data_IF_319097209064
#
_entry.id   IF_319097209064
#
_cell.length_a   1.000
_cell.length_b   1.000
_cell.length_c   1.000
_cell.angle_alpha   90.00
_cell.angle_beta   90.00
_cell.angle_gamma   90.00
#
_symmetry.space_group_name_H-M   'P 1'
#
loop_
_entity.id
_entity.type
_entity.pdbx_description
1 polymer ?
#
# COMPACT_ATOMS: atom_id res chain seq x y z
N UNK A 1 -19.10 11.55 -6.83
CA UNK A 1 -17.75 10.70 -6.49
C UNK A 1 -17.42 11.82 -7.93
N UNK A 2 -15.57 11.96 -7.62
CA UNK A 2 -15.06 12.30 -8.93
C UNK A 2 -14.78 11.14 -9.79
N UNK A 3 -15.05 10.80 -10.65
CA UNK A 3 -14.92 9.46 -11.49
C UNK A 3 -13.40 9.37 -11.68
N UNK A 4 -12.29 8.24 -11.33
CA UNK A 4 -10.76 8.21 -11.93
C UNK A 4 -10.98 7.96 -13.30
N UNK A 5 -10.11 8.58 -13.36
CA UNK A 5 -9.82 8.81 -15.18
C UNK A 5 -8.07 7.82 -15.15
N UNK A 6 -8.03 6.48 -15.10
CA UNK A 6 -6.84 6.23 -15.81
C UNK A 6 -5.73 6.85 -16.70
N UNK A 7 -4.37 6.60 -15.86
CA UNK A 7 -3.12 7.27 -17.00
C UNK A 7 -3.83 6.50 -18.21
N UNK A 8 -3.37 7.08 -19.61
CA UNK A 8 -3.26 6.68 -20.99
C UNK A 8 -2.23 7.45 -21.32
N UNK A 9 -1.57 6.92 -22.37
CA UNK A 9 -0.50 7.55 -23.33
C UNK A 9 -1.19 8.84 -24.03
N UNK A 10 -0.18 9.61 -23.83
CA UNK A 10 -0.76 10.97 -25.14
C UNK A 10 -1.71 11.68 -24.43
N UNK A 11 -2.41 11.16 -23.55
CA UNK A 11 -3.50 12.39 -22.40
C UNK A 11 -2.96 13.61 -21.84
N UNK A 12 -3.66 14.47 -21.95
CA UNK A 12 -3.28 15.71 -21.47
C UNK A 12 -3.43 15.83 -19.78
N UNK A 13 -4.70 15.00 -19.92
CA UNK A 13 -4.85 15.26 -17.98
C UNK A 13 -5.70 13.47 -17.57
N UNK A 14 -5.10 13.18 -16.37
CA UNK A 14 -5.84 12.05 -15.96
C UNK A 14 -5.18 11.86 -14.31
N UNK A 15 -5.85 10.57 -13.47
CA UNK A 15 -5.40 10.47 -12.36
C UNK A 15 -3.76 10.54 -12.18
N UNK A 16 -3.30 11.36 -11.81
CA UNK A 16 -1.31 10.78 -11.50
C UNK A 16 -1.24 9.13 -10.40
N UNK A 17 -0.67 8.56 -11.36
CA UNK A 17 0.11 7.53 -10.37
C UNK A 17 0.85 7.64 -9.02
N UNK A 18 1.43 8.95 -8.83
CA UNK A 18 2.52 9.06 -8.09
C UNK A 18 1.46 9.78 -6.57
N UNK A 19 -0.37 10.74 -6.75
CA UNK A 19 -0.69 11.33 -6.06
C UNK A 19 -2.19 11.08 -6.14
N UNK A 20 -2.74 10.29 -7.02
CA UNK A 20 -4.23 10.17 -7.34
C UNK A 20 -4.90 11.29 -7.63
N UNK A 21 -4.31 12.54 -7.89
CA UNK A 21 -5.24 13.94 -8.05
C UNK A 21 -5.29 13.60 -9.80
N UNK A 22 -6.31 14.33 -10.54
CA UNK A 22 -6.80 14.43 -11.68
C UNK A 22 -5.72 15.99 -12.19
N UNK A 23 -4.82 15.22 -13.10
CA UNK A 23 -3.68 16.77 -13.24
C UNK A 23 -3.33 16.58 -14.75
N UNK A 24 -2.90 18.03 -14.96
CA UNK A 24 -2.29 17.78 -16.40
C UNK A 24 -0.98 17.47 -16.76
N UNK A 25 -0.63 16.48 -17.95
CA UNK A 25 0.30 16.05 -17.71
C UNK A 25 1.10 17.04 -19.05
N UNK A 26 2.29 16.84 -18.51
CA UNK A 26 3.85 17.07 -19.48
C UNK A 26 4.24 16.65 -20.25
N UNK A 27 4.57 16.18 -21.07
CA UNK A 27 4.91 14.53 -22.36
C UNK A 27 6.72 15.18 -23.12
N UNK A 28 6.95 14.69 -22.77
CA UNK A 28 8.37 14.67 -23.45
C UNK A 28 8.88 13.28 -23.79
N UNK A 29 9.33 12.81 -24.75
CA UNK A 29 9.86 12.10 -25.54
C UNK A 29 10.87 11.70 -24.73
N UNK A 30 11.75 10.31 -25.40
CA UNK A 30 13.07 9.60 -24.52
C UNK A 30 14.16 10.67 -25.07
N UNK A 31 13.64 11.16 -26.17
CA UNK A 31 15.28 11.92 -27.09
C UNK A 31 14.89 13.50 -26.55
N UNK A 32 13.57 14.28 -26.26
CA UNK A 32 13.23 15.45 -25.87
C UNK A 32 13.78 16.12 -24.47
N UNK A 33 13.38 14.74 -23.67
CA UNK A 33 14.03 14.38 -21.94
C UNK A 33 15.36 14.75 -21.83
N UNK A 34 16.46 14.45 -22.84
CA UNK A 34 17.85 14.40 -22.71
C UNK A 34 18.01 15.95 -23.08
N UNK A 35 17.27 16.48 -23.85
CA UNK A 35 17.36 18.20 -24.22
C UNK A 35 17.19 19.09 -23.27
N UNK A 36 16.10 18.78 -22.52
CA UNK A 36 15.80 19.48 -21.38
C UNK A 36 16.68 19.47 -20.27
N UNK A 37 17.06 18.08 -20.09
CA UNK A 37 17.97 18.23 -18.80
C UNK A 37 19.33 18.63 -19.17
N UNK A 38 20.20 18.99 -20.94
CA UNK A 38 20.94 19.32 -20.98
C UNK A 38 20.75 21.46 -20.67
N UNK A 39 19.48 22.04 -20.96
CA UNK A 39 19.06 22.90 -20.72
C UNK A 39 19.24 23.40 -19.79
N UNK A 40 19.32 22.89 -18.69
CA UNK A 40 19.33 23.21 -17.06
C UNK A 40 20.23 22.66 -16.03
N UNK A 41 21.14 21.53 -16.64
CA UNK A 41 22.33 21.40 -15.78
C UNK A 41 23.61 21.09 -16.00
N UNK A 42 23.67 21.73 -17.76
CA UNK A 42 25.20 21.47 -18.02
C UNK A 42 25.56 20.78 -19.31
N UNK A 43 26.98 21.07 -19.49
CA UNK A 43 27.34 19.49 -19.93
C UNK A 43 27.91 18.41 -19.00
N UNK A 44 27.39 18.33 -17.63
CA UNK A 44 27.68 16.91 -16.94
C UNK A 44 26.19 15.95 -17.62
N UNK A 45 25.76 15.95 -18.62
CA UNK A 45 24.65 15.17 -18.92
C UNK A 45 25.01 14.79 -20.27
N UNK A 46 26.30 13.72 -20.41
CA UNK A 46 26.44 12.82 -21.35
C UNK A 46 25.80 11.58 -20.63
N UNK A 47 24.82 11.48 -19.55
CA UNK A 47 24.35 10.14 -18.31
C UNK A 47 23.56 9.49 -19.47
N UNK A 48 23.39 9.73 -21.24
CA UNK A 48 22.49 9.19 -21.68
C UNK A 48 23.45 8.96 -23.33
N UNK A 49 24.73 8.38 -23.77
CA UNK A 49 24.75 8.60 -25.24
C UNK A 49 23.99 7.33 -25.77
N UNK A 50 22.93 7.53 -25.71
CA UNK A 50 22.40 6.43 -26.34
C UNK A 50 22.21 6.93 -28.07
N UNK A 51 23.46 5.78 -28.48
CA UNK A 51 23.17 5.79 -29.94
C UNK A 51 22.52 4.50 -30.49
N UNK A 52 21.28 4.72 -30.24
CA UNK A 52 19.68 3.71 -30.36
C UNK A 52 18.84 4.09 -30.34
N UNK A 53 18.13 3.97 -31.40
CA UNK A 53 16.47 4.14 -30.72
C UNK A 53 15.90 3.95 -30.04
N UNK A 54 16.09 4.95 -29.12
CA UNK A 54 14.69 4.79 -27.95
C UNK A 54 13.58 4.75 -28.23
N UNK A 55 13.31 4.11 -29.42
CA UNK A 55 11.56 3.78 -29.92
C UNK A 55 10.86 3.15 -29.15
N UNK A 56 9.92 4.38 -28.72
CA UNK A 56 8.51 3.66 -27.59
C UNK A 56 9.05 4.74 -26.56
N UNK A 57 10.29 5.09 -25.81
CA UNK A 57 10.05 5.29 -24.07
C UNK A 57 9.85 7.27 -24.52
N UNK A 58 8.84 7.10 -23.48
CA UNK A 58 7.91 8.76 -22.83
C UNK A 58 7.85 8.92 -21.74
N UNK A 59 8.09 10.23 -21.27
CA UNK A 59 7.93 10.81 -20.10
C UNK A 59 6.91 11.43 -19.86
N UNK A 60 5.80 11.61 -18.45
CA UNK A 60 5.01 12.52 -18.65
C UNK A 60 4.91 12.82 -17.75
N UNK A 61 5.12 14.23 -17.23
CA UNK A 61 5.30 15.07 -15.69
C UNK A 61 3.80 15.60 -14.82
N UNK A 62 3.52 15.15 -13.62
CA UNK A 62 2.42 15.67 -13.10
C UNK A 62 1.92 16.91 -12.83
N UNK A 63 1.31 18.07 -13.31
CA UNK A 63 1.38 19.24 -13.22
C UNK A 63 1.10 19.94 -11.32
N UNK A 64 0.72 18.83 -10.61
CA UNK A 64 0.67 18.92 -9.38
C UNK A 64 1.59 18.48 -8.33
N UNK A 65 1.98 17.20 -8.77
CA UNK A 65 2.60 16.73 -7.60
C UNK A 65 4.41 16.93 -8.55
N UNK A 66 4.58 17.17 -9.52
CA UNK A 66 5.96 17.61 -10.30
C UNK A 66 6.80 16.23 -10.54
N UNK A 67 5.98 14.37 -9.96
CA UNK A 67 7.11 13.73 -10.48
C UNK A 67 6.75 12.88 -12.15
N UNK A 68 7.55 12.44 -12.54
CA UNK A 68 7.74 11.81 -13.27
C UNK A 68 7.40 10.47 -13.69
N UNK A 69 6.42 10.38 -14.86
CA UNK A 69 5.78 8.70 -15.18
C UNK A 69 6.65 8.21 -16.36
N UNK A 70 7.60 7.27 -16.54
CA UNK A 70 8.47 6.74 -17.37
C UNK A 70 7.52 5.35 -18.03
N UNK A 71 7.14 6.07 -19.68
CA UNK A 71 6.11 4.93 -20.61
C UNK A 71 7.29 4.22 -21.62
N UNK A 72 7.00 3.47 -21.01
CA UNK A 72 8.01 2.29 -22.46
C UNK A 72 6.90 1.04 -23.15
N UNK A 73 6.53 1.72 -24.76
CA UNK A 73 5.71 0.96 -26.02
C UNK A 73 4.41 1.58 -25.36
N UNK A 74 4.02 2.36 -24.66
CA UNK A 74 2.65 3.65 -24.92
C UNK A 74 1.83 2.69 -22.95
N UNK A 75 2.91 2.02 -22.54
CA UNK A 75 2.86 1.35 -21.36
C UNK A 75 3.72 2.10 -19.98
N UNK A 76 3.35 2.58 -18.55
CA UNK A 76 3.94 2.92 -17.52
C UNK A 76 4.88 1.75 -17.18
N UNK A 77 6.21 2.25 -16.98
CA UNK A 77 7.16 1.86 -16.48
C UNK A 77 7.06 1.96 -15.47
N UNK A 78 7.34 3.52 -15.20
CA UNK A 78 7.33 3.89 -13.77
C UNK A 78 6.84 5.26 -13.27
N UNK A 79 6.28 5.14 -12.42
CA UNK A 79 6.33 4.24 -11.17
C UNK A 79 5.80 2.82 -11.64
N UNK A 80 6.19 1.69 -11.35
CA UNK A 80 5.61 0.42 -10.65
C UNK A 80 4.44 0.40 -10.47
N UNK A 81 3.16 0.82 -11.30
CA UNK A 81 1.75 0.61 -10.82
C UNK A 81 2.24 -1.05 -9.39
N UNK A 82 1.61 -0.52 -8.36
CA UNK A 82 1.97 -1.66 -6.99
C UNK A 82 1.16 -2.36 -7.83
N UNK A 83 0.90 -3.98 -7.84
CA UNK A 83 -0.22 -4.60 -7.86
C UNK A 83 -1.23 -4.86 -6.82
N UNK A 84 -1.37 -3.84 -6.22
CA UNK A 84 -1.66 -3.51 -4.57
C UNK A 84 -2.37 -2.05 -4.08
N UNK A 85 -3.64 -2.07 -3.43
CA UNK A 85 -4.15 -0.84 -3.24
C UNK A 85 -3.02 0.12 -2.84
N UNK A 86 -3.37 1.35 -2.25
CA UNK A 86 -2.32 2.17 -0.86
C UNK A 86 -2.25 1.23 0.42
N UNK A 87 -1.24 1.47 1.21
CA UNK A 87 -1.59 0.88 2.96
C UNK A 87 -2.51 2.01 3.10
N UNK A 88 -3.78 2.01 4.18
CA UNK A 88 -4.40 2.43 4.73
C UNK A 88 -4.48 3.45 6.18
N UNK A 89 -4.75 4.22 5.91
CA UNK A 89 -4.28 5.46 6.73
C UNK A 89 -4.41 5.12 7.97
N UNK A 90 -2.81 5.65 8.67
CA UNK A 90 -2.96 5.52 10.59
C UNK A 90 -1.80 4.22 9.91
N UNK A 91 -1.63 3.27 8.72
CA UNK A 91 -0.33 2.75 8.96
C UNK A 91 0.84 3.39 9.71
N UNK A 92 1.42 2.94 10.76
CA UNK A 92 2.92 3.01 10.86
C UNK A 92 3.80 2.88 9.92
N UNK A 93 4.67 3.98 9.96
CA UNK A 93 5.89 4.09 9.11
C UNK A 93 6.78 3.11 8.32
N UNK A 94 7.20 2.37 9.38
CA UNK A 94 7.93 1.06 9.63
C UNK A 94 6.97 0.37 8.46
N UNK A 95 5.81 -0.25 9.06
CA UNK A 95 4.97 -0.92 8.34
C UNK A 95 4.86 -0.37 6.69
N UNK A 96 4.32 0.61 6.40
CA UNK A 96 4.05 1.08 5.53
C UNK A 96 4.89 0.57 4.72
N UNK A 97 6.45 1.04 4.82
CA UNK A 97 7.62 0.83 4.25
C UNK A 97 7.76 -0.69 3.44
N UNK A 98 7.53 -1.74 4.78
CA UNK A 98 7.54 -2.93 4.23
C UNK A 98 5.98 -3.25 3.38
N UNK A 99 5.21 -3.14 3.63
CA UNK A 99 4.02 -2.84 2.18
C UNK A 99 3.92 -2.48 1.39
N UNK A 100 5.00 -1.47 0.58
CA UNK A 100 4.94 -0.89 -0.35
C UNK A 100 6.50 -1.89 -1.07
N UNK A 101 7.44 -2.45 -0.16
CA UNK A 101 8.66 -3.38 -0.72
C UNK A 101 8.02 -4.69 -1.02
N UNK A 102 7.21 -4.93 -0.35
CA UNK A 102 6.20 -6.30 -0.75
C UNK A 102 5.13 -6.23 -1.98
N UNK A 103 4.31 -4.42 -2.38
CA UNK A 103 4.25 -4.86 -3.48
C UNK A 103 4.83 -4.70 -4.58
N UNK A 104 5.98 -4.29 -4.78
CA UNK A 104 6.96 -3.91 -5.94
C UNK A 104 7.77 -5.32 -5.98
N UNK A 105 7.77 -6.40 -5.38
CA UNK A 105 8.75 -7.73 -5.65
C UNK A 105 7.29 -8.49 -5.69
N UNK A 106 6.00 -7.74 -5.80
CA UNK A 106 4.77 -8.77 -6.11
C UNK A 106 4.79 -10.09 -7.20
N UNK A 107 5.30 -9.18 -8.62
CA UNK A 107 5.01 -9.60 -9.74
C UNK A 107 6.59 -10.09 -10.12
N UNK A 108 7.47 -10.06 -9.23
CA UNK A 108 8.84 -10.98 -9.59
C UNK A 108 8.78 -12.34 -8.58
N UNK A 109 8.16 -11.85 -7.63
CA UNK A 109 8.52 -13.00 -6.56
C UNK A 109 6.98 -13.01 -5.70
N UNK A 110 6.14 -13.55 -5.62
CA UNK A 110 4.78 -13.80 -4.75
C UNK A 110 5.34 -14.26 -3.60
N UNK A 111 6.27 -15.58 -3.71
CA UNK A 111 6.83 -15.95 -2.25
C UNK A 111 7.27 -14.71 -1.77
N UNK A 112 8.64 -13.85 -2.19
CA UNK A 112 9.08 -13.03 -1.60
C UNK A 112 8.18 -11.49 -0.86
N UNK A 113 6.89 -11.47 -2.04
CA UNK A 113 6.15 -10.40 -1.63
C UNK A 113 5.21 -10.84 -0.29
N UNK A 114 4.56 -12.31 0.33
CA UNK A 114 4.26 -13.01 1.08
C UNK A 114 5.16 -13.10 2.03
N UNK A 115 6.16 -13.16 2.63
CA UNK A 115 7.07 -13.41 3.39
C UNK A 115 7.46 -11.15 3.92
N UNK A 116 7.25 -10.58 3.10
CA UNK A 116 7.48 -8.97 3.46
C UNK A 116 5.98 -8.94 3.74
N UNK A 117 5.11 -9.50 3.53
CA UNK A 117 3.75 -9.32 4.15
C UNK A 117 3.66 -9.59 5.47
N UNK A 118 4.04 -11.04 6.14
CA UNK A 118 4.43 -11.60 7.24
C UNK A 118 4.81 -10.67 8.32
N UNK A 119 6.02 -10.28 7.73
CA UNK A 119 6.80 -9.35 8.68
C UNK A 119 6.22 -7.90 8.79
N UNK A 120 5.28 -7.51 7.76
CA UNK A 120 4.27 -6.42 8.10
C UNK A 120 3.28 -6.46 8.75
N UNK A 121 2.97 -7.28 8.86
CA UNK A 121 2.00 -8.43 10.23
C UNK A 121 2.62 -8.16 11.16
N UNK A 122 3.55 -8.84 11.47
CA UNK A 122 4.29 -8.44 13.15
C UNK A 122 4.53 -7.43 13.60
N UNK A 123 5.08 -6.36 12.81
CA UNK A 123 5.51 -5.21 13.25
C UNK A 123 4.38 -4.38 13.13
N UNK A 124 3.43 -4.50 12.76
CA UNK A 124 1.94 -3.76 13.04
C UNK A 124 1.51 -4.20 14.32
N UNK A 125 1.42 -5.33 14.39
CA UNK A 125 0.92 -6.32 15.94
C UNK A 125 1.77 -5.24 17.19
N UNK A 126 3.69 -5.43 17.07
CA UNK A 126 4.22 -5.49 17.76
C UNK A 126 3.90 -3.95 18.32
N UNK A 127 3.64 -2.91 16.95
CA UNK A 127 3.64 -1.06 17.32
C UNK A 127 1.72 -1.27 18.13
N UNK A 128 1.03 -1.96 18.14
CA UNK A 128 -0.57 -1.98 19.05
C UNK A 128 -0.46 -2.16 20.74
N UNK A 129 0.51 -3.13 20.99
CA UNK A 129 0.69 -3.60 22.00
C UNK A 129 2.54 -3.22 22.72
N UNK A 130 2.93 -2.60 22.29
CA UNK A 130 4.25 -1.81 22.77
C UNK A 130 5.12 -3.38 23.18
N UNK A 131 5.00 -4.82 22.63
CA UNK A 131 5.48 -5.65 22.95
C UNK A 131 6.45 -6.68 21.54
N UNK A 132 7.84 -6.98 22.38
CA UNK A 132 8.54 -7.69 21.29
C UNK A 132 7.73 -9.35 21.99
N UNK A 133 6.83 -9.28 21.15
CA UNK A 133 6.71 -11.08 21.38
C UNK A 133 6.47 -11.53 20.23
N UNK A 134 6.64 -13.04 20.16
CA UNK A 134 6.59 -13.70 19.05
C UNK A 134 5.14 -13.54 18.07
N UNK A 135 4.74 -13.59 17.16
CA UNK A 135 3.68 -13.46 16.04
C UNK A 135 2.81 -14.06 17.75
N UNK A 136 2.98 -15.69 17.22
CA UNK A 136 2.55 -16.45 17.46
C UNK A 136 1.14 -15.82 19.15
N UNK A 137 2.34 -15.77 20.14
CA UNK A 137 1.85 -15.30 21.56
C UNK A 137 1.15 -13.47 21.39
N UNK A 138 1.43 -12.67 20.47
CA UNK A 138 0.60 -11.28 19.75
C UNK A 138 -0.85 -11.69 19.49
N UNK A 139 -0.71 -12.59 18.90
CA UNK A 139 -2.46 -13.33 17.88
C UNK A 139 -2.84 -13.36 19.21
N UNK A 140 -2.58 -14.64 20.05
CA UNK A 140 -3.28 -14.85 21.10
C UNK A 140 -3.95 -14.20 22.17
N UNK A 141 -2.64 -12.85 22.46
CA UNK A 141 -2.91 -11.92 23.48
C UNK A 141 -4.02 -10.86 22.48
N UNK A 142 -4.26 -10.73 20.87
CA UNK A 142 -5.33 -10.50 20.40
C UNK A 142 -6.41 -10.55 20.83
N UNK A 143 -6.83 -12.04 20.60
CA UNK A 143 -8.05 -12.57 20.68
C UNK A 143 -8.46 -12.69 22.47
N UNK A 144 -7.06 -12.72 23.38
CA UNK A 144 -7.53 -12.12 24.48
C UNK A 144 -7.99 -11.16 24.92
N UNK A 145 -7.72 -9.86 23.95
CA UNK A 145 -8.02 -8.42 24.28
C UNK A 145 -9.54 -8.69 23.24
N UNK A 146 -10.19 -9.58 23.12
CA UNK A 146 -11.83 -9.26 22.51
C UNK A 146 -11.66 -8.51 21.22
N UNK A 147 -10.79 -8.88 20.33
CA UNK A 147 -10.97 -8.75 18.55
C UNK A 147 -11.93 -9.51 18.01
N UNK A 148 -12.77 -8.88 17.38
CA UNK A 148 -13.43 -9.99 16.53
C UNK A 148 -13.64 -10.93 15.95
N UNK A 149 -14.12 -12.02 15.80
CA UNK A 149 -13.84 -13.35 15.40
C UNK A 149 -13.51 -13.40 13.60
N UNK A 150 -13.27 -13.13 13.30
CA UNK A 150 -12.94 -12.24 11.72
C UNK A 150 -11.93 -11.98 11.52
N UNK A 151 -11.43 -11.00 12.33
CA UNK A 151 -9.84 -10.68 12.67
C UNK A 151 -8.98 -11.34 13.14
N UNK A 152 -8.98 -12.47 13.96
CA UNK A 152 -8.65 -13.53 14.84
C UNK A 152 -8.58 -15.02 13.21
N UNK A 153 -9.31 -15.03 12.83
CA UNK A 153 -9.26 -15.65 11.17
C UNK A 153 -8.25 -15.30 10.62
N UNK A 154 -8.85 -13.86 10.08
CA UNK A 154 -7.89 -12.86 9.29
C UNK A 154 -6.06 -13.48 9.57
N UNK A 155 -6.13 -13.05 11.39
CA UNK A 155 -4.72 -13.19 11.76
C UNK A 155 -3.85 -14.42 11.66
N UNK A 156 -5.32 -15.76 11.58
CA UNK A 156 -4.74 -17.21 11.80
C UNK A 156 -4.17 -17.65 10.24
N UNK A 157 -4.64 -16.82 8.95
CA UNK A 157 -4.56 -17.05 7.38
C UNK A 157 -2.94 -16.96 7.56
N UNK A 158 -2.82 -15.68 7.97
CA UNK A 158 -1.48 -14.73 7.52
C UNK A 158 -0.25 -15.26 8.19
N UNK A 159 -0.36 -16.22 9.63
CA UNK A 159 0.24 -16.89 10.49
C UNK A 159 0.72 -18.35 10.04
N UNK A 160 -0.51 -19.20 8.93
CA UNK A 160 -0.57 -20.86 8.83
C UNK A 160 0.79 -20.32 7.73
N UNK A 161 0.18 -20.14 6.83
CA UNK A 161 1.54 -19.57 5.64
C UNK A 161 2.29 -19.48 5.69
N UNK A 162 3.68 -19.57 6.72
CA UNK A 162 4.61 -18.94 6.88
C UNK A 162 5.37 -20.46 7.57
N UNK A 163 5.30 -21.45 8.20
CA UNK A 163 5.71 -22.13 9.15
C UNK A 163 5.77 -23.72 7.75
N UNK A 164 4.31 -24.05 7.38
CA UNK A 164 4.00 -25.06 6.42
C UNK A 164 4.53 -25.77 5.36
N UNK A 165 6.44 -24.13 4.74
CA UNK A 165 6.37 -24.00 3.38
C UNK A 165 7.58 -25.42 3.19
N UNK A 166 7.74 -26.41 4.32
CA UNK A 166 8.42 -27.78 4.43
C UNK A 166 8.23 -28.70 4.67
N UNK A 167 6.55 -29.05 4.85
CA UNK A 167 6.38 -30.32 5.49
C UNK A 167 4.94 -30.79 5.80
N UNK A 168 4.17 -30.52 4.62
CA UNK A 168 2.98 -31.49 4.52
C UNK A 168 1.87 -30.90 3.26
N UNK A 169 1.47 -31.73 2.82
CA UNK A 169 0.59 -31.06 1.39
C UNK A 169 -0.81 -30.63 1.40
N UNK A 170 -0.60 -29.96 1.88
CA UNK A 170 -1.94 -28.63 2.07
C UNK A 170 -1.83 -27.40 1.79
N UNK A 171 -2.53 -26.93 0.72
CA UNK A 171 -2.54 -25.54 -0.05
C UNK A 171 -1.10 -24.72 0.03
N UNK A 172 -0.59 -24.61 -0.42
CA UNK A 172 0.62 -23.37 -1.29
C UNK A 172 0.01 -22.79 -1.67
N UNK A 173 -0.61 -21.18 -0.33
CA UNK A 173 -1.14 -20.12 -0.37
C UNK A 173 -0.41 -19.11 -0.88
N UNK A 174 1.24 -19.32 -1.23
CA UNK A 174 2.11 -18.25 -1.61
C UNK A 174 2.96 -18.33 -2.52
N UNK A 175 2.20 -19.77 -3.15
CA UNK A 175 2.98 -19.73 -5.14
C UNK A 175 2.48 -18.96 -6.42
N UNK A 176 1.21 -18.16 -6.01
CA UNK A 176 0.50 -17.36 -7.07
C UNK A 176 0.49 -16.43 -6.66
N UNK A 177 0.46 -15.10 -8.00
CA UNK A 177 -0.12 -13.69 -7.24
C UNK A 177 -1.43 -13.35 -6.44
N UNK A 178 -2.17 -14.35 -7.05
CA UNK A 178 -3.75 -14.04 -6.73
C UNK A 178 -3.73 -13.88 -4.68
N UNK A 179 -2.99 -15.30 -4.50
CA UNK A 179 -3.39 -15.40 -2.89
C UNK A 179 -2.13 -14.30 -2.19
N UNK A 180 -1.20 -14.05 -2.72
CA UNK A 180 -0.61 -12.94 -2.03
C UNK A 180 -1.79 -11.14 -2.15
N UNK A 181 -2.19 -10.89 -3.12
CA UNK A 181 -2.98 -9.85 -3.31
C UNK A 181 -4.44 -10.46 -2.11
N UNK A 182 -4.49 -11.48 -2.00
CA UNK A 182 -6.00 -12.06 -0.75
C UNK A 182 -4.78 -11.46 0.56
N UNK A 183 -3.52 -11.54 0.46
CA UNK A 183 -2.76 -11.11 2.08
C UNK A 183 -2.94 -9.86 1.78
N UNK A 184 -2.51 -8.67 1.06
CA UNK A 184 -2.96 -7.20 0.84
C UNK A 184 -4.25 -7.27 1.43
N UNK A 185 -5.09 -7.72 0.90
CA UNK A 185 -6.63 -7.27 0.98
C UNK A 185 -7.21 -7.34 2.98
N UNK A 186 -6.53 -8.77 3.34
CA UNK A 186 -6.76 -9.06 5.11
C UNK A 186 -6.31 -7.82 5.86
N UNK A 187 -4.52 -7.66 5.21
CA UNK A 187 -4.15 -6.61 6.10
C UNK A 187 -4.08 -5.09 6.10
N UNK A 188 -5.22 -5.27 4.96
CA UNK A 188 -5.59 -3.70 4.89
C UNK A 188 -7.17 -3.53 5.70
N UNK A 189 -7.84 -4.75 5.73
CA UNK A 189 -8.67 -4.73 6.64
C UNK A 189 -8.10 -5.01 8.00
N UNK A 190 -7.64 -5.38 8.69
CA UNK A 190 -6.69 -5.34 9.77
C UNK A 190 -6.40 -4.04 10.03
N UNK A 191 -5.61 -3.15 9.50
CA UNK A 191 -5.19 -1.90 9.88
C UNK A 191 -6.58 -1.14 10.32
N UNK A 192 -7.66 -1.11 9.08
CA UNK A 192 -8.79 -0.70 9.34
C UNK A 192 -9.59 -0.25 10.51
N UNK A 193 -9.75 -1.68 10.54
CA UNK A 193 -10.59 -1.85 11.71
C UNK A 193 -9.79 -2.14 13.07
N UNK A 194 -8.49 -2.07 13.67
CA UNK A 194 -7.73 -1.84 14.54
C UNK A 194 -7.03 0.02 15.04
N UNK A 195 -6.80 0.30 13.20
CA UNK A 195 -6.26 1.55 13.65
C UNK A 195 -7.06 2.68 13.15
N UNK A 196 -7.82 2.38 12.08
CA UNK A 196 -8.36 3.87 11.36
C UNK A 196 -9.83 4.00 11.91
N UNK A 197 -10.57 3.20 12.26
CA UNK A 197 -11.57 2.78 12.75
C UNK A 197 -11.82 4.11 14.49
N UNK A 198 -11.27 2.98 15.32
CA UNK A 198 -10.79 3.79 16.40
C UNK A 198 -10.54 5.27 16.24
N UNK A 199 -9.66 5.50 15.22
CA UNK A 199 -8.91 7.04 15.35
C UNK A 199 -10.66 7.68 14.70
N UNK A 200 -10.93 7.35 14.12
CA UNK A 200 -12.04 8.11 13.49
C UNK A 200 -13.04 8.34 14.41
N UNK A 201 -13.89 7.20 15.10
CA UNK A 201 -14.54 7.23 15.95
C UNK A 201 -13.95 8.59 17.95
N UNK A 202 -12.77 8.21 17.66
CA UNK A 202 -12.25 9.43 18.97
C UNK A 202 -12.55 10.77 18.57
N UNK A 203 -12.37 10.66 16.93
CA UNK A 203 -12.50 12.25 16.50
C UNK A 203 -13.51 12.54 16.48
N UNK A 204 -14.83 11.76 15.96
CA UNK A 204 -15.91 12.03 15.86
C UNK A 204 -16.63 12.46 17.70
N UNK A 205 -16.39 11.23 18.66
CA UNK A 205 -16.29 11.64 19.97
C UNK A 205 -15.88 12.61 20.11
N UNK A 206 -14.58 13.07 20.23
CA UNK A 206 -14.17 14.55 20.58
C UNK A 206 -14.79 15.99 19.87
N UNK A 207 -15.86 15.87 18.68
CA UNK A 207 -16.91 17.02 17.99
C UNK A 207 -18.13 16.87 18.94
N UNK A 208 -18.78 16.20 19.52
CA UNK A 208 -19.95 15.75 20.42
C UNK A 208 -19.55 16.97 21.77
N UNK A 209 -21.02 17.81 21.96
CA UNK A 209 -20.93 18.62 22.94
C UNK A 209 -20.04 17.69 24.24
N UNK A 210 -19.34 18.10 25.56
CA UNK A 210 -19.13 17.30 26.65
C UNK A 210 -21.08 16.51 27.47
N UNK A 211 -21.82 17.86 27.44
CA UNK A 211 -22.95 17.72 28.32
C UNK A 211 -23.50 15.80 27.37
N UNK A 212 -23.67 15.87 26.46
CA UNK A 212 -23.87 14.56 25.47
C UNK A 212 -22.90 13.18 25.47
N UNK A 213 -21.77 13.56 25.84
CA UNK A 213 -20.81 12.07 26.43
C UNK A 213 -20.79 12.08 27.53
N UNK A 214 -21.40 12.39 28.41
CA UNK A 214 -21.27 12.09 29.48
C UNK A 214 -22.53 10.94 30.13
N UNK A 215 -23.70 11.36 29.12
CA UNK A 215 -25.07 10.84 28.89
C UNK A 215 -24.54 9.28 28.30
N UNK A 216 -23.81 9.25 27.09
CA UNK A 216 -23.13 8.23 26.40
C UNK A 216 -22.60 7.03 27.12
N UNK A 217 -21.43 7.90 28.41
CA UNK A 217 -20.39 6.97 28.77
C UNK A 217 -21.34 6.34 30.36
N UNK A 218 -22.81 7.00 30.70
CA UNK A 218 -23.98 6.77 31.52
C UNK A 218 -24.31 5.32 31.42
N UNK A 219 -24.54 4.88 29.80
CA UNK A 219 -25.21 3.33 29.56
C UNK A 219 -24.53 2.62 28.73
N UNK A 220 -23.16 2.19 29.03
CA UNK A 220 -22.58 1.34 28.24
C UNK A 220 -23.52 -0.28 28.02
N UNK A 221 -24.67 0.00 28.22
CA UNK A 221 -25.36 -1.93 27.70
C UNK A 221 -26.33 -1.41 26.65
N UNK A 222 -26.44 -1.78 25.61
CA UNK A 222 -27.03 -2.60 24.75
C UNK A 222 -27.04 -3.37 23.42
N UNK A 223 -25.16 -3.38 23.21
CA UNK A 223 -24.87 -3.59 21.55
C UNK A 223 -23.51 -4.13 22.53
N UNK A 224 -24.64 -5.70 22.36
CA UNK A 224 -23.50 -7.14 22.91
C UNK A 224 -24.65 -7.88 22.60
N UNK A 225 -25.03 -8.57 21.33
CA UNK A 225 -26.32 -9.82 20.89
C UNK A 225 -25.13 -9.83 19.59
#
# INVERSE_FOLDING_TARGET
MVDYIPPKFNENAFNCPHCGVYAHQEWFSGVGYGNLARQYMGDIVDVVGIKGELAGMSVSVCSHCHKEVIWLNENILLPRNLPVPPPPEGTPLEVKNIYIEAGKVLNDSPRASGALMRLALELLLRNIKNNNLPLDDNIKKLVESGIPEQLTKALSILRVNGNDIMHTGEIKILENKDDVLYLFNIFNMIVEDLITWPKKLNEFYKKIPESKRKEIEKNPSKDRN
#
